data_IF_874170848672
#
_entry.id   IF_874170848672
#
_cell.length_a   1.000
_cell.length_b   1.000
_cell.length_c   1.000
_cell.angle_alpha   90.00
_cell.angle_beta   90.00
_cell.angle_gamma   90.00
#
_symmetry.space_group_name_H-M   'P 1'
#
loop_
_entity.id
_entity.type
_entity.pdbx_description
1 polymer ?
#
# COMPACT_ATOMS: atom_id res chain seq x y z
N UNK A 1 -8.94 -36.28 -28.95
CA UNK A 1 -9.71 -35.42 -29.44
C UNK A 1 -10.05 -34.36 -28.46
N UNK A 2 -9.45 -33.16 -28.41
CA UNK A 2 -9.43 -32.04 -27.75
C UNK A 2 -10.04 -30.52 -28.10
N UNK A 3 -11.40 -30.87 -27.08
CA UNK A 3 -12.15 -30.08 -27.73
C UNK A 3 -11.92 -28.47 -27.15
N UNK A 4 -11.28 -27.81 -27.94
CA UNK A 4 -11.16 -25.81 -27.45
C UNK A 4 -12.29 -25.10 -27.37
N UNK A 5 -12.62 -25.29 -26.08
CA UNK A 5 -14.18 -24.42 -26.19
C UNK A 5 -13.19 -22.67 -26.18
N UNK A 6 -13.83 -21.78 -27.49
CA UNK A 6 -13.33 -20.51 -27.16
C UNK A 6 -14.41 -19.53 -26.93
N UNK A 7 -13.81 -19.44 -25.34
CA UNK A 7 -15.21 -18.07 -24.87
C UNK A 7 -14.94 -17.38 -25.63
N UNK A 8 -16.24 -16.35 -25.93
CA UNK A 8 -15.92 -15.17 -26.80
C UNK A 8 -15.93 -14.13 -25.64
N UNK A 9 -14.96 -13.16 -25.39
CA UNK A 9 -15.53 -12.02 -24.45
C UNK A 9 -16.24 -11.19 -24.85
N UNK A 10 -17.40 -11.23 -24.19
CA UNK A 10 -18.42 -10.14 -24.48
C UNK A 10 -18.08 -9.15 -23.30
N UNK A 11 -17.40 -7.56 -24.35
CA UNK A 11 -17.41 -6.78 -23.63
C UNK A 11 -18.83 -6.37 -22.83
N UNK A 12 -18.85 -6.59 -21.87
CA UNK A 12 -19.77 -5.84 -20.73
C UNK A 12 -19.29 -4.53 -20.60
N UNK A 13 -20.19 -3.45 -21.23
CA UNK A 13 -19.83 -2.47 -21.17
C UNK A 13 -20.78 -1.51 -19.75
N UNK A 14 -19.69 -1.58 -18.62
CA UNK A 14 -20.46 -0.87 -17.15
C UNK A 14 -20.93 0.13 -16.86
N UNK A 15 -22.42 0.04 -17.04
CA UNK A 15 -22.77 1.06 -16.24
C UNK A 15 -22.27 0.91 -14.87
N UNK A 16 -21.70 1.44 -14.14
CA UNK A 16 -21.39 1.40 -12.99
C UNK A 16 -22.64 1.48 -11.78
N UNK A 17 -23.49 0.44 -11.77
CA UNK A 17 -24.11 -0.22 -10.69
C UNK A 17 -23.47 0.01 -9.41
N UNK A 18 -22.96 1.26 -8.62
CA UNK A 18 -21.88 0.92 -7.19
C UNK A 18 -22.83 -0.08 -6.29
N UNK A 19 -22.20 -1.02 -5.89
CA UNK A 19 -22.11 -2.04 -5.26
C UNK A 19 -22.23 -3.40 -5.03
N UNK A 20 -21.71 -4.30 -6.29
CA UNK A 20 -21.01 -5.47 -6.87
C UNK A 20 -19.88 -5.53 -7.10
N UNK A 21 -18.87 -6.12 -6.45
CA UNK A 21 -17.56 -6.62 -6.51
C UNK A 21 -17.67 -7.53 -7.69
N UNK A 22 -16.96 -7.99 -8.96
CA UNK A 22 -17.09 -8.32 -9.88
C UNK A 22 -15.59 -9.22 -9.84
N UNK A 23 -15.55 -10.27 -10.43
CA UNK A 23 -14.07 -10.65 -10.19
C UNK A 23 -14.19 -12.11 -10.96
N UNK A 24 -13.11 -12.91 -10.78
CA UNK A 24 -12.58 -14.39 -10.72
C UNK A 24 -12.16 -14.65 -9.50
N UNK A 25 -11.93 -15.98 -8.96
CA UNK A 25 -11.40 -16.70 -8.03
C UNK A 25 -11.07 -18.12 -8.73
N UNK A 26 -9.85 -18.30 -8.62
CA UNK A 26 -9.15 -19.54 -8.93
C UNK A 26 -8.63 -20.59 -7.98
N UNK A 27 -9.38 -21.45 -7.72
CA UNK A 27 -9.13 -22.67 -6.75
C UNK A 27 -8.08 -23.26 -7.08
N UNK A 28 -6.94 -23.96 -6.17
CA UNK A 28 -6.18 -25.02 -6.01
C UNK A 28 -6.87 -26.23 -7.14
N UNK A 29 -7.44 -26.32 -7.64
CA UNK A 29 -7.34 -27.34 -8.54
C UNK A 29 -7.18 -26.67 -9.79
N UNK A 30 -7.48 -25.36 -10.29
CA UNK A 30 -7.46 -24.88 -10.99
C UNK A 30 -8.74 -24.65 -11.93
N UNK A 31 -10.04 -24.48 -11.31
CA UNK A 31 -10.98 -24.78 -11.36
C UNK A 31 -11.01 -23.40 -11.45
N UNK A 32 -11.82 -22.21 -12.38
CA UNK A 32 -12.11 -20.62 -12.08
C UNK A 32 -13.61 -20.62 -12.74
N UNK A 33 -13.84 -19.55 -11.04
CA UNK A 33 -15.32 -19.18 -11.29
C UNK A 33 -15.10 -17.52 -11.62
N UNK A 34 -16.34 -17.15 -12.08
CA UNK A 34 -16.65 -15.67 -12.47
C UNK A 34 -18.14 -15.48 -11.68
N UNK A 35 -17.74 -13.78 -11.18
CA UNK A 35 -19.01 -13.59 -10.79
C UNK A 35 -19.12 -12.43 -9.91
N UNK A 36 -19.96 -12.04 -9.25
CA UNK A 36 -20.49 -11.20 -8.11
C UNK A 36 -19.32 -12.13 -6.82
N UNK A 37 -18.78 -11.35 -6.15
CA UNK A 37 -17.96 -12.07 -5.38
C UNK A 37 -17.93 -11.20 -4.05
N UNK A 38 -18.34 -12.05 -2.60
CA UNK A 38 -18.07 -10.97 -1.44
C UNK A 38 -17.72 -12.53 -0.59
N UNK A 39 -17.04 -11.93 0.44
CA UNK A 39 -16.75 -12.40 1.54
C UNK A 39 -17.74 -12.62 2.62
N UNK A 40 -17.61 -14.04 3.10
CA UNK A 40 -18.75 -14.70 4.15
C UNK A 40 -17.93 -14.85 5.32
N UNK A 41 -17.64 -13.55 6.37
CA UNK A 41 -17.16 -13.76 7.59
C UNK A 41 -17.15 -15.27 8.77
N UNK A 42 -18.45 -15.59 8.80
CA UNK A 42 -19.23 -16.93 9.12
C UNK A 42 -18.68 -18.10 8.34
N UNK A 43 -18.57 -18.21 7.49
CA UNK A 43 -18.31 -19.32 7.01
C UNK A 43 -16.53 -19.69 6.51
N UNK A 44 -16.22 -18.65 6.51
CA UNK A 44 -14.59 -17.87 6.21
C UNK A 44 -14.51 -18.68 4.26
N UNK A 45 -15.43 -18.33 4.03
CA UNK A 45 -15.40 -18.25 2.71
C UNK A 45 -15.98 -17.21 1.72
N UNK A 46 -15.31 -17.21 -0.01
CA UNK A 46 -15.39 -16.65 -0.71
C UNK A 46 -17.51 -16.86 -1.31
N UNK A 47 -17.86 -16.11 -1.50
CA UNK A 47 -19.25 -16.43 -2.14
C UNK A 47 -19.54 -15.66 -3.76
N UNK A 48 -19.82 -16.63 -4.26
CA UNK A 48 -19.58 -16.37 -5.79
C UNK A 48 -21.45 -16.16 -6.69
N UNK A 49 -21.64 -15.56 -6.53
CA UNK A 49 -22.91 -15.39 -7.04
C UNK A 49 -22.66 -15.10 -9.20
N UNK A 50 -23.29 -15.99 -9.64
CA UNK A 50 -23.40 -15.97 -11.47
C UNK A 50 -24.74 -16.82 -11.58
N UNK A 51 -25.67 -15.98 -12.37
CA UNK A 51 -26.66 -16.21 -12.82
C UNK A 51 -28.07 -16.82 -11.84
N UNK A 52 -27.55 -16.20 -10.78
CA UNK A 52 -28.82 -16.48 -9.15
C UNK A 52 -28.01 -17.84 -8.78
N UNK A 53 -27.21 -18.17 -9.14
CA UNK A 53 -26.61 -19.94 -8.42
C UNK A 53 -24.83 -19.50 -7.79
N UNK A 54 -25.57 -19.48 -6.21
CA UNK A 54 -24.00 -19.24 -5.77
C UNK A 54 -23.23 -20.42 -5.51
N UNK A 55 -21.98 -20.06 -5.15
CA UNK A 55 -21.10 -21.01 -4.80
C UNK A 55 -20.40 -20.55 -3.82
N UNK A 56 -19.78 -21.57 -2.76
CA UNK A 56 -18.41 -20.99 -1.77
C UNK A 56 -17.33 -21.85 -2.06
N UNK A 57 -16.74 -20.91 -2.20
CA UNK A 57 -14.72 -21.22 -1.50
C UNK A 57 -14.53 -21.04 -0.67
N UNK A 58 -13.93 -21.91 0.25
CA UNK A 58 -12.97 -21.54 1.19
C UNK A 58 -11.62 -20.83 1.19
N UNK A 59 -11.43 -20.01 1.83
CA UNK A 59 -10.53 -19.22 1.90
C UNK A 59 -8.95 -19.90 1.57
N UNK A 60 -9.34 -20.60 2.02
CA UNK A 60 -7.85 -21.77 2.08
C UNK A 60 -7.54 -22.68 0.85
N UNK A 61 -8.42 -22.64 -0.19
CA UNK A 61 -8.73 -23.51 -1.43
C UNK A 61 -8.68 -22.76 -2.55
N UNK A 62 -9.31 -21.12 -2.30
CA UNK A 62 -8.26 -20.29 -3.24
C UNK A 62 -6.70 -20.33 -3.85
N UNK A 63 -6.20 -20.08 -4.72
CA UNK A 63 -5.09 -19.89 -4.94
C UNK A 63 -4.65 -18.49 -5.91
N UNK A 64 -5.72 -18.00 -6.77
CA UNK A 64 -5.78 -16.76 -7.22
C UNK A 64 -7.19 -15.91 -7.43
N UNK A 65 -6.87 -14.68 -7.22
CA UNK A 65 -7.64 -13.63 -7.43
C UNK A 65 -7.63 -12.36 -8.65
N UNK A 66 -8.55 -12.49 -9.23
CA UNK A 66 -8.79 -11.46 -9.73
C UNK A 66 -9.86 -10.36 -10.05
N UNK A 67 -10.11 -9.60 -9.10
CA UNK A 67 -11.17 -8.72 -9.15
C UNK A 67 -10.90 -7.38 -9.69
N UNK A 68 -12.12 -7.50 -10.36
CA UNK A 68 -12.04 -5.78 -10.84
C UNK A 68 -11.76 -4.44 -10.02
N UNK A 69 -10.87 -4.06 -10.78
CA UNK A 69 -10.50 -2.77 -10.18
C UNK A 69 -11.55 -1.58 -9.43
N UNK A 70 -11.72 -1.08 -8.17
CA UNK A 70 -13.12 -0.06 -7.86
C UNK A 70 -13.16 0.96 -8.92
N UNK A 71 -14.00 1.70 -8.84
CA UNK A 71 -14.36 3.02 -9.46
C UNK A 71 -14.21 3.82 -8.39
N UNK A 72 -13.43 4.85 -9.25
CA UNK A 72 -13.13 5.97 -8.72
C UNK A 72 -11.64 5.53 -7.54
N UNK A 73 -11.02 4.43 -7.54
CA UNK A 73 -10.12 4.33 -6.82
C UNK A 73 -8.72 5.40 -7.34
N UNK A 74 -8.69 5.01 -8.47
CA UNK A 74 -7.15 6.00 -9.38
C UNK A 74 -7.53 7.59 -8.85
N UNK A 75 -8.83 7.76 -8.87
CA UNK A 75 -9.11 9.27 -8.80
C UNK A 75 -8.61 9.58 -6.89
N UNK A 76 -8.96 9.09 -6.46
CA UNK A 76 -9.15 9.21 -4.75
C UNK A 76 -7.10 9.03 -4.69
N UNK A 77 -6.79 8.09 -5.02
CA UNK A 77 -5.24 8.35 -5.16
C UNK A 77 -4.84 9.33 -5.49
N UNK A 78 -5.03 9.53 -6.30
CA UNK A 78 -4.88 11.04 -7.17
C UNK A 78 -4.60 11.93 -6.40
N UNK A 79 -5.53 12.11 -5.76
CA UNK A 79 -6.78 13.40 -4.18
C UNK A 79 -5.17 13.26 -3.14
N UNK A 80 -5.09 11.88 -3.11
CA UNK A 80 -4.35 11.64 -1.73
C UNK A 80 -2.77 12.34 -1.93
N UNK A 81 -1.94 12.08 -3.34
CA UNK A 81 -1.20 12.42 -3.79
C UNK A 81 -0.96 14.10 -4.22
N UNK A 82 -1.85 14.65 -4.57
CA UNK A 82 -2.41 16.05 -4.93
C UNK A 82 -2.22 16.67 -3.83
N UNK A 83 -2.01 16.42 -2.63
CA UNK A 83 -2.67 17.05 -1.20
C UNK A 83 -4.11 17.74 -1.16
N UNK A 84 -5.18 16.82 -1.55
CA UNK A 84 -6.66 16.80 -1.04
C UNK A 84 -6.99 15.77 -0.17
N UNK A 85 -6.04 14.98 0.54
CA UNK A 85 -6.46 13.56 0.90
C UNK A 85 -7.89 13.48 1.72
N UNK A 86 -8.50 14.85 2.43
CA UNK A 86 -9.81 14.75 2.55
C UNK A 86 -10.92 14.58 1.98
N UNK A 87 -10.96 14.81 0.72
CA UNK A 87 -11.50 14.52 -0.98
C UNK A 87 -11.73 12.73 -1.29
N UNK A 88 -10.94 12.27 -0.81
CA UNK A 88 -10.37 10.89 -1.02
C UNK A 88 -11.23 10.15 -0.07
N UNK A 89 -11.07 10.76 1.24
CA UNK A 89 -11.86 9.55 2.55
C UNK A 89 -12.56 8.86 2.24
N UNK A 90 -14.12 9.63 1.28
CA UNK A 90 -15.09 8.58 1.92
C UNK A 90 -15.27 7.67 0.64
N UNK A 91 -14.78 7.82 -0.84
CA UNK A 91 -14.35 7.06 -1.46
C UNK A 91 -13.85 5.53 -1.08
N UNK A 92 -12.66 5.90 -0.77
CA UNK A 92 -11.49 4.61 -0.36
C UNK A 92 -12.30 4.31 1.47
N UNK A 93 -12.84 4.76 2.11
CA UNK A 93 -13.82 3.97 3.26
C UNK A 93 -14.59 3.12 2.27
N UNK A 94 -15.63 3.59 1.73
CA UNK A 94 -16.42 2.88 0.37
C UNK A 94 -15.80 1.82 -0.03
N UNK A 95 -14.70 2.02 -0.41
CA UNK A 95 -13.85 0.58 -1.36
C UNK A 95 -13.35 -0.62 -0.55
N UNK A 96 -12.87 0.00 1.26
CA UNK A 96 -12.42 -0.87 2.07
C UNK A 96 -13.36 -1.58 2.64
N UNK A 97 -14.53 -0.74 2.60
CA UNK A 97 -15.92 -1.78 3.03
C UNK A 97 -16.47 -2.54 2.22
N UNK A 98 -16.32 -2.71 0.66
CA UNK A 98 -17.00 -3.50 0.08
C UNK A 98 -16.17 -4.56 -0.51
N UNK A 99 -14.92 -4.33 -0.72
CA UNK A 99 -13.85 -5.31 -1.08
C UNK A 99 -13.26 -6.06 0.06
N UNK A 100 -13.54 -6.13 1.10
CA UNK A 100 -13.06 -6.76 2.16
C UNK A 100 -12.59 -7.85 1.89
N UNK A 101 -11.34 -8.01 2.37
CA UNK A 101 -10.64 -9.58 2.18
C UNK A 101 -10.11 -9.89 0.28
N UNK A 102 -10.72 -9.22 -0.41
CA UNK A 102 -10.86 -8.93 -1.43
C UNK A 102 -9.80 -8.15 -1.76
N UNK A 103 -8.62 -8.52 -3.16
CA UNK A 103 -8.04 -8.17 -3.50
C UNK A 103 -7.28 -6.29 -3.28
N UNK A 104 -8.30 -5.32 -3.10
CA UNK A 104 -8.36 -4.09 -3.36
C UNK A 104 -8.34 -3.36 -2.38
N UNK A 105 -8.84 -4.32 -0.90
CA UNK A 105 -8.66 -3.60 0.61
C UNK A 105 -7.89 -3.37 1.04
N UNK A 106 -6.64 -3.95 0.76
CA UNK A 106 -5.19 -3.84 1.53
C UNK A 106 -4.38 -2.04 1.24
N UNK A 107 -4.84 -2.62 -0.76
CA UNK A 107 -4.18 -1.07 -1.44
C UNK A 107 -5.07 0.26 -0.93
N UNK A 108 -6.63 0.29 -1.19
CA UNK A 108 -7.85 1.17 -0.32
C UNK A 108 -7.02 1.59 1.07
N UNK A 109 -7.46 0.42 1.80
CA UNK A 109 -6.86 0.55 3.35
C UNK A 109 -5.89 1.37 3.49
N UNK A 110 -4.46 1.40 2.47
CA UNK A 110 -3.01 2.13 2.81
C UNK A 110 -3.06 3.68 1.87
N UNK A 111 -4.03 3.89 1.37
CA UNK A 111 -4.31 5.31 0.46
C UNK A 111 -5.48 6.00 1.79
N UNK A 112 -6.46 5.17 2.17
CA UNK A 112 -7.02 5.60 3.26
C UNK A 112 -6.72 5.97 4.51
N UNK A 113 -5.33 5.04 5.01
CA UNK A 113 -4.84 4.88 6.45
C UNK A 113 -3.96 6.56 5.94
N UNK A 114 -3.24 6.64 4.25
CA UNK A 114 -2.40 7.96 4.15
C UNK A 114 -3.47 9.42 4.76
N UNK A 115 -4.39 9.22 3.91
CA UNK A 115 -5.63 10.32 3.98
C UNK A 115 -6.14 10.34 5.16
N UNK A 116 -6.44 9.60 6.12
CA UNK A 116 -6.23 10.42 7.79
C UNK A 116 -5.09 10.89 8.52
N UNK A 117 -4.30 10.19 7.96
CA UNK A 117 -2.63 10.91 8.89
C UNK A 117 -2.62 12.10 7.91
N UNK A 118 -2.64 12.75 7.32
CA UNK A 118 -2.38 13.65 6.17
C UNK A 118 -3.80 14.84 6.37
N UNK A 119 -4.52 14.29 7.48
CA UNK A 119 -5.75 14.85 7.81
C UNK A 119 -5.96 15.02 9.03
N UNK A 120 -4.97 14.99 10.04
CA UNK A 120 -4.61 15.09 11.06
C UNK A 120 -5.53 14.06 11.73
N UNK A 121 -5.65 12.98 11.67
CA UNK A 121 -6.56 11.85 12.37
C UNK A 121 -5.77 10.04 12.47
N UNK A 122 -4.94 10.23 13.06
CA UNK A 122 -3.70 9.20 13.14
C UNK A 122 -4.42 7.71 13.42
N UNK A 123 -5.58 8.08 14.99
CA UNK A 123 -6.35 6.82 15.21
C UNK A 123 -7.03 6.26 14.33
N UNK A 124 -8.00 7.07 13.36
CA UNK A 124 -8.32 6.33 12.28
C UNK A 124 -7.79 5.99 11.24
N UNK A 125 -6.85 6.14 10.53
CA UNK A 125 -5.75 5.52 10.38
C UNK A 125 -4.91 4.14 11.15
N UNK A 126 -4.84 4.38 12.45
CA UNK A 126 -4.25 3.24 12.92
C UNK A 126 -5.63 2.08 12.81
N UNK A 127 -6.86 2.46 13.18
CA UNK A 127 -7.62 1.70 13.17
C UNK A 127 -8.24 0.73 12.06
N UNK A 128 -8.13 1.27 10.74
CA UNK A 128 -8.29 1.02 9.58
C UNK A 128 -7.39 0.31 8.58
N UNK A 129 -6.15 -0.12 9.24
CA UNK A 129 -5.27 -0.49 9.35
C UNK A 129 -5.18 -1.85 9.55
N UNK A 130 -5.69 -1.69 11.36
CA UNK A 130 -5.56 -3.03 12.17
C UNK A 130 -7.17 -3.68 11.75
N UNK A 131 -8.01 -3.40 11.51
CA UNK A 131 -8.96 -4.12 10.75
C UNK A 131 -8.49 -4.86 9.51
N UNK A 132 -7.82 -4.39 8.82
CA UNK A 132 -7.37 -5.37 7.61
C UNK A 132 -6.77 -6.51 8.18
N UNK A 133 -6.13 -5.52 8.82
CA UNK A 133 -4.79 -6.92 9.32
C UNK A 133 -5.35 -7.89 10.34
N UNK A 134 -6.10 -8.03 10.88
CA UNK A 134 -7.19 -9.13 11.36
C UNK A 134 -7.30 -9.98 10.85
N UNK A 135 -7.44 -9.73 9.44
CA UNK A 135 -8.04 -10.69 8.25
C UNK A 135 -6.66 -11.61 7.97
N UNK A 136 -5.35 -10.40 7.69
CA UNK A 136 -3.91 -11.07 7.13
C UNK A 136 -2.94 -10.46 7.81
N UNK A 137 -2.90 -11.22 9.15
CA UNK A 137 -2.18 -10.64 10.04
C UNK A 137 -0.36 -10.49 9.17
N UNK A 138 0.25 -10.50 7.70
CA UNK A 138 1.56 -10.37 7.48
C UNK A 138 1.49 -9.13 6.74
N UNK A 139 0.10 -8.61 6.71
CA UNK A 139 -0.08 -6.82 6.03
C UNK A 139 0.58 -6.17 7.34
N UNK A 140 0.70 -6.45 8.25
CA UNK A 140 1.21 -5.84 9.19
C UNK A 140 2.87 -5.27 9.42
N UNK A 141 3.64 -6.20 8.36
CA UNK A 141 5.04 -6.39 8.46
C UNK A 141 5.13 -6.16 6.62
N UNK A 142 4.31 -6.68 5.67
CA UNK A 142 4.80 -6.84 4.19
C UNK A 142 3.33 -6.40 3.56
N UNK A 143 3.89 -6.00 2.20
CA UNK A 143 3.54 -5.45 0.65
C UNK A 143 2.49 -3.90 1.34
N UNK A 144 1.79 -3.67 0.70
CA UNK A 144 1.36 -2.14 0.32
C UNK A 144 0.74 -1.43 1.58
N UNK A 145 -0.28 -2.54 2.66
CA UNK A 145 -0.32 -1.45 3.42
C UNK A 145 0.97 -1.52 4.66
N UNK A 146 1.68 -2.22 5.32
CA UNK A 146 1.83 -2.25 5.78
C UNK A 146 3.16 -0.67 6.26
N UNK A 147 3.50 -0.02 4.96
CA UNK A 147 4.23 1.29 5.56
C UNK A 147 2.95 2.31 5.61
N UNK A 148 1.84 2.32 5.53
CA UNK A 148 0.63 3.22 5.92
C UNK A 148 0.36 2.61 7.47
N UNK A 149 0.36 1.73 8.00
CA UNK A 149 0.02 1.34 9.05
C UNK A 149 0.84 1.64 10.31
N UNK A 150 2.78 1.62 10.00
CA UNK A 150 4.15 2.09 10.30
C UNK A 150 3.61 3.76 10.63
N UNK A 151 2.88 4.12 9.50
CA UNK A 151 3.04 5.67 9.64
C UNK A 151 1.95 6.38 10.61
N UNK A 152 0.87 5.45 10.91
CA UNK A 152 -0.17 5.68 11.65
C UNK A 152 0.45 5.09 13.20
N UNK A 153 1.18 4.34 12.93
CA UNK A 153 1.78 3.97 14.72
C UNK A 153 3.30 4.48 14.83
N UNK A 154 3.65 5.51 14.25
CA UNK A 154 4.89 6.59 14.20
C UNK A 154 3.63 7.83 14.65
N UNK A 155 2.83 8.40 13.61
CA UNK A 155 1.57 9.90 14.18
C UNK A 155 1.76 9.54 15.55
N UNK A 156 1.24 8.52 15.94
CA UNK A 156 0.43 8.23 17.44
C UNK A 156 1.40 8.10 18.22
N UNK A 157 2.94 7.74 18.06
CA UNK A 157 4.27 7.75 18.84
C UNK A 157 4.21 6.20 19.62
N UNK A 158 3.77 5.03 18.89
CA UNK A 158 3.68 3.68 19.72
C UNK A 158 4.80 2.67 18.84
N UNK A 159 6.18 3.71 19.15
CA UNK A 159 7.52 3.56 19.14
C UNK A 159 7.57 2.04 18.51
N UNK A 160 7.59 1.29 19.76
CA UNK A 160 8.06 -0.03 20.29
C UNK A 160 7.06 -1.21 19.39
N UNK A 161 5.76 -0.46 19.00
CA UNK A 161 5.05 -1.84 18.08
C UNK A 161 5.58 -1.14 16.98
N UNK A 162 5.97 -0.36 16.29
CA UNK A 162 6.93 0.26 14.86
C UNK A 162 7.84 -0.55 15.09
N UNK A 163 9.04 -0.61 15.85
CA UNK A 163 10.45 -0.87 16.10
C UNK A 163 9.90 -2.84 16.07
N UNK A 164 9.04 -3.49 16.52
CA UNK A 164 8.59 -5.03 16.47
C UNK A 164 7.72 -5.17 14.61
N UNK A 165 7.29 -4.24 14.35
CA UNK A 165 6.75 -4.16 12.52
C UNK A 165 7.76 -4.24 11.87
N UNK A 166 8.95 -3.54 11.95
CA UNK A 166 9.98 -3.04 11.16
C UNK A 166 10.51 -3.96 11.27
N UNK A 167 11.12 -4.75 12.36
CA UNK A 167 12.15 -5.73 12.39
C UNK A 167 11.44 -7.31 12.13
N UNK A 168 10.21 -7.95 11.99
CA UNK A 168 9.27 -8.39 11.01
C UNK A 168 9.61 -8.42 9.66
N UNK A 169 9.25 -6.87 8.81
CA UNK A 169 9.57 -6.76 7.50
C UNK A 169 10.54 -7.09 7.20
N UNK A 170 11.95 -6.94 7.89
CA UNK A 170 13.23 -7.60 7.68
C UNK A 170 13.29 -8.95 7.59
N UNK A 171 12.94 -9.54 8.45
CA UNK A 171 12.69 -10.94 8.39
C UNK A 171 12.86 -11.76 7.39
N UNK A 172 11.31 -11.06 6.70
CA UNK A 172 10.42 -11.47 5.02
C UNK A 172 11.46 -12.09 4.34
N UNK A 173 12.52 -11.04 4.09
CA UNK A 173 13.10 -10.96 2.84
C UNK A 173 12.32 -10.31 1.62
N UNK A 174 11.10 -9.92 1.61
CA UNK A 174 10.90 -9.49 0.86
C UNK A 174 11.23 -7.78 0.54
N UNK A 175 11.67 -7.58 -0.77
CA UNK A 175 12.65 -6.22 -1.08
C UNK A 175 12.02 -5.02 -1.11
N UNK A 176 10.69 -5.18 -1.17
CA UNK A 176 10.06 -3.81 -1.00
C UNK A 176 9.41 -3.49 0.37
N UNK A 177 9.10 -4.50 0.76
CA UNK A 177 8.38 -4.32 2.48
C UNK A 177 10.05 -4.15 3.17
N UNK A 178 11.51 -4.93 3.27
CA UNK A 178 12.48 -4.25 3.61
C UNK A 178 12.85 -2.64 3.41
N UNK A 179 12.49 -2.39 2.05
CA UNK A 179 13.20 -0.95 1.61
C UNK A 179 11.98 0.25 2.14
N UNK A 180 10.99 -0.15 2.43
CA UNK A 180 9.90 0.47 2.97
C UNK A 180 10.01 0.55 4.61
N UNK A 181 10.42 -0.72 4.97
CA UNK A 181 10.59 -0.23 6.58
C UNK A 181 12.20 0.37 6.62
N UNK A 182 13.17 0.74 5.74
CA UNK A 182 14.30 1.80 6.29
C UNK A 182 14.17 2.84 5.81
N UNK A 183 13.23 2.98 5.02
CA UNK A 183 12.54 4.33 4.81
C UNK A 183 11.90 5.42 5.96
N UNK A 184 11.08 3.98 6.48
CA UNK A 184 10.68 4.41 8.16
C UNK A 184 10.90 4.53 9.25
N UNK A 185 12.34 3.49 9.37
CA UNK A 185 13.18 3.80 10.40
C UNK A 185 13.77 5.25 10.01
N UNK A 186 14.05 5.90 8.89
CA UNK A 186 14.56 6.82 8.76
C UNK A 186 13.85 8.00 9.63
N UNK A 187 12.18 8.07 9.03
CA UNK A 187 11.36 8.67 9.54
C UNK A 187 11.56 8.74 11.14
N UNK A 188 11.35 7.90 11.57
CA UNK A 188 11.50 7.68 13.24
C UNK A 188 12.13 8.26 14.16
N UNK A 189 13.65 7.83 13.31
CA UNK A 189 15.48 8.61 13.61
C UNK A 189 15.38 9.68 13.68
N UNK A 190 14.09 10.23 12.42
CA UNK A 190 14.27 11.96 12.56
C UNK A 190 13.26 12.66 13.68
N UNK A 191 12.07 12.33 13.57
CA UNK A 191 11.14 12.73 14.55
C UNK A 191 11.78 12.72 15.72
N UNK A 192 12.26 11.36 16.75
CA UNK A 192 12.81 10.79 17.79
C UNK A 192 13.50 12.15 18.13
N UNK A 193 14.59 12.02 17.14
CA UNK A 193 15.83 12.99 16.90
C UNK A 193 15.06 14.75 17.43
N UNK A 194 14.04 15.09 17.29
CA UNK A 194 13.49 16.44 17.04
C UNK A 194 13.83 17.11 15.67
N UNK A 195 13.74 16.50 14.79
CA UNK A 195 14.76 16.98 13.49
C UNK A 195 15.77 17.98 13.66
N UNK A 196 16.88 17.06 14.67
CA UNK A 196 18.26 17.68 14.79
C UNK A 196 19.25 17.19 13.81
N UNK A 197 20.05 18.06 14.04
CA UNK A 197 21.45 17.48 12.96
C UNK A 197 21.99 16.36 13.26
N UNK A 198 21.79 15.82 14.39
CA UNK A 198 22.08 14.64 14.61
C UNK A 198 21.18 13.32 14.33
N UNK A 199 20.03 14.06 13.89
CA UNK A 199 18.58 13.08 13.59
C UNK A 199 19.13 12.56 12.62
N UNK A 200 19.39 14.11 11.63
CA UNK A 200 19.32 13.81 10.10
C UNK A 200 20.81 13.36 10.02
N UNK A 201 21.57 12.96 10.59
CA UNK A 201 22.97 12.06 10.33
C UNK A 201 22.35 10.11 10.54
N UNK A 202 21.26 9.82 11.24
CA UNK A 202 21.21 8.88 11.66
C UNK A 202 20.23 8.72 11.15
N UNK A 203 18.89 9.24 10.70
CA UNK A 203 18.22 9.17 9.43
C UNK A 203 19.06 8.65 8.13
N UNK A 204 19.89 9.35 7.38
CA UNK A 204 20.43 9.27 6.54
C UNK A 204 21.15 7.56 6.35
N UNK A 205 21.85 7.36 7.58
CA UNK A 205 22.83 6.51 7.41
C UNK A 205 22.00 4.99 7.59
N UNK A 206 20.95 5.42 8.69
CA UNK A 206 20.10 3.96 8.57
C UNK A 206 18.80 3.88 8.21
N UNK A 207 18.79 4.93 7.86
CA UNK A 207 17.50 4.75 6.51
C UNK A 207 17.71 4.91 4.80
N UNK A 208 17.49 6.51 4.60
CA UNK A 208 16.92 6.89 3.75
C UNK A 208 18.15 6.45 2.36
N UNK A 209 19.74 6.32 3.04
CA UNK A 209 20.61 6.81 1.92
C UNK A 209 20.72 4.99 1.17
N UNK A 210 20.30 4.17 2.43
CA UNK A 210 20.35 2.76 2.36
C UNK A 210 19.38 2.35 1.25
N UNK A 211 18.29 3.22 1.35
CA UNK A 211 17.28 2.51 0.21
C UNK A 211 17.54 3.29 -1.37
N UNK A 212 18.35 4.44 -1.17
CA UNK A 212 18.93 5.32 -2.37
C UNK A 212 19.87 4.36 -2.89
N UNK A 213 20.82 3.65 -2.21
CA UNK A 213 21.43 2.64 -2.66
C UNK A 213 21.37 1.31 -2.80
N UNK A 214 21.11 0.53 -2.28
CA UNK A 214 20.75 -1.21 -2.13
C UNK A 214 19.49 -1.14 -3.01
N UNK A 215 18.76 -0.29 -3.50
CA UNK A 215 16.92 -0.76 -3.83
C UNK A 215 17.09 0.11 -5.10
N UNK A 216 18.28 0.80 -5.93
CA UNK A 216 18.05 1.67 -6.86
C UNK A 216 17.76 0.99 -8.27
N UNK A 217 18.18 -0.26 -8.16
CA UNK A 217 17.72 -1.00 -9.46
C UNK A 217 16.96 -2.45 -9.52
N UNK A 218 16.14 -2.57 -8.67
CA UNK A 218 15.40 -3.06 -8.11
C UNK A 218 13.95 -2.88 -8.54
N UNK A 219 13.48 -3.63 -9.28
CA UNK A 219 11.98 -3.61 -10.35
C UNK A 219 11.01 -2.91 -9.53
N UNK A 220 11.01 -3.77 -7.82
CA UNK A 220 9.54 -3.42 -7.06
C UNK A 220 9.72 -2.72 -5.99
N UNK A 221 11.12 -2.51 -5.38
CA UNK A 221 11.35 -1.39 -4.85
C UNK A 221 12.07 0.04 -5.07
N UNK A 222 12.09 -0.18 -6.40
CA UNK A 222 12.07 1.26 -7.14
C UNK A 222 11.47 2.20 -7.01
N UNK A 223 10.04 2.01 -6.64
CA UNK A 223 8.95 2.96 -6.25
C UNK A 223 9.28 3.74 -5.20
N UNK A 224 10.40 3.34 -4.33
CA UNK A 224 10.42 3.90 -2.79
C UNK A 224 11.57 4.94 -3.39
N UNK A 225 12.25 5.09 -4.17
CA UNK A 225 13.38 6.17 -4.10
C UNK A 225 13.26 7.68 -4.71
N UNK A 226 12.00 7.92 -5.13
CA UNK A 226 11.76 9.69 -4.85
C UNK A 226 11.46 9.71 -3.86
N UNK A 227 10.74 9.03 -2.79
CA UNK A 227 10.56 9.45 -1.42
C UNK A 227 11.99 9.42 -0.92
N UNK A 228 12.57 8.42 -0.78
CA UNK A 228 13.68 8.08 -0.54
C UNK A 228 15.03 9.41 -0.88
N UNK A 229 15.64 9.79 -2.12
CA UNK A 229 15.74 10.85 -2.69
C UNK A 229 15.14 12.36 -1.80
N UNK A 230 14.17 12.27 -2.02
CA UNK A 230 13.60 14.05 -1.23
C UNK A 230 13.87 13.69 0.08
N UNK A 231 13.85 12.64 1.20
CA UNK A 231 14.22 12.52 2.41
C UNK A 231 15.58 12.87 2.62
N UNK A 232 16.21 12.36 1.75
CA UNK A 232 18.03 12.53 2.24
C UNK A 232 18.46 13.83 1.67
N UNK A 233 17.53 14.19 0.45
CA UNK A 233 17.85 16.02 0.47
C UNK A 233 17.87 16.62 1.40
N UNK A 234 16.67 16.46 2.35
CA UNK A 234 16.29 17.23 3.09
C UNK A 234 17.30 17.11 4.51
N UNK A 235 17.80 16.09 4.84
CA UNK A 235 18.60 15.80 5.47
C UNK A 235 19.83 16.24 5.67
N UNK A 236 20.63 16.38 4.33
CA UNK A 236 21.53 17.21 3.37
C UNK A 236 21.85 18.43 4.03
N UNK A 237 20.52 19.36 3.80
CA UNK A 237 20.08 20.57 3.55
C UNK A 237 20.19 20.56 5.12
N UNK A 238 19.70 20.18 6.26
CA UNK A 238 19.84 20.23 7.32
C UNK A 238 21.61 20.11 7.67
N UNK A 239 22.14 19.24 7.35
CA UNK A 239 23.64 19.17 7.81
C UNK A 239 24.52 20.54 7.05
N UNK A 240 24.34 21.21 6.38
CA UNK A 240 24.51 22.11 4.98
C UNK A 240 25.73 21.67 4.27
N UNK A 241 25.20 20.43 4.33
CA UNK A 241 25.46 19.56 2.41
C UNK A 241 25.11 19.77 1.48
N UNK A 242 25.16 21.24 0.89
CA UNK A 242 24.57 21.76 -0.43
C UNK A 242 24.83 20.77 -1.62
N UNK A 243 26.21 20.51 -1.66
CA UNK A 243 26.30 19.85 -3.06
C UNK A 243 25.28 18.46 -3.01
N UNK A 244 25.74 18.05 -1.69
CA UNK A 244 25.05 16.43 -1.88
C UNK A 244 23.55 16.57 -1.64
N UNK A 245 22.86 17.46 -0.72
CA UNK A 245 21.13 18.02 -1.13
C UNK A 245 21.02 18.33 -2.37
N UNK A 246 21.87 18.95 -3.58
CA UNK A 246 21.21 19.33 -5.23
C UNK A 246 21.96 17.86 -5.86
N UNK A 247 22.55 17.13 -5.87
CA UNK A 247 22.58 15.81 -6.49
C UNK A 247 21.44 14.86 -6.01
N UNK A 248 20.99 14.90 -5.22
CA UNK A 248 19.86 14.28 -4.54
C UNK A 248 18.66 14.89 -5.58
N UNK A 249 18.23 16.09 -4.70
CA UNK A 249 17.63 16.71 -5.94
C UNK A 249 17.40 16.64 -7.79
N UNK A 250 18.27 16.60 -7.96
CA UNK A 250 18.85 16.86 -9.48
C UNK A 250 18.46 15.18 -9.86
N UNK A 251 18.58 14.34 -9.31
CA UNK A 251 18.44 12.43 -9.28
C UNK A 251 16.72 12.53 -9.50
N UNK A 252 16.52 13.44 -8.41
CA UNK A 252 14.93 12.99 -8.23
C UNK A 252 14.14 13.51 -9.54
N UNK A 253 14.74 14.75 -9.72
CA UNK A 253 13.90 15.90 -10.65
C UNK A 253 14.04 15.25 -12.71
N UNK A 254 14.96 14.68 -12.07
CA UNK A 254 15.85 13.85 -13.88
C UNK A 254 14.98 12.79 -14.20
N UNK A 255 14.96 11.70 -13.00
CA UNK A 255 14.67 10.18 -13.26
C UNK A 255 13.13 10.09 -13.02
N UNK A 256 12.93 11.39 -11.86
CA UNK A 256 11.21 10.68 -11.06
C UNK A 256 10.43 11.89 -11.37
N UNK A 257 10.65 13.02 -12.50
CA UNK A 257 9.96 14.18 -12.64
C UNK A 257 8.12 13.55 -12.30
N UNK A 258 7.41 13.09 -12.86
CA UNK A 258 6.08 12.89 -12.88
C UNK A 258 5.87 12.51 -10.88
N UNK A 259 6.70 12.10 -10.35
CA UNK A 259 6.61 11.74 -8.50
C UNK A 259 6.19 12.70 -8.26
N UNK A 260 4.76 12.62 -7.15
CA UNK A 260 4.72 13.87 -6.10
C UNK A 260 5.80 14.55 -5.53
N UNK A 261 6.97 13.38 -4.92
CA UNK A 261 8.31 14.14 -4.12
C UNK A 261 9.12 14.98 -5.21
N UNK A 262 9.14 15.21 -6.41
CA UNK A 262 9.41 15.62 -7.40
C UNK A 262 9.08 17.32 -7.60
N UNK A 263 8.14 17.86 -6.84
CA UNK A 263 7.42 18.86 -6.67
C UNK A 263 7.27 19.32 -5.62
N UNK A 264 7.94 18.54 -4.54
CA UNK A 264 8.15 19.11 -2.95
C UNK A 264 9.15 20.07 -2.62
#
# INVERSE_FOLDING_TARGET
MRTSIIMAMAALSAAAVFGEVVGTITNKNGDMQNGKISWSARDKAYVITNGGVELQIKATDVDEMDIVKPAGFDEAVDKVNKGTPSAAIPVLEKIVKEYRRLQWDKSAGAYLAKAYIASDKPDAALKTCQDIILGDPTAAYKGDLAPAYWGALLALGQTSKLEAALAKAFKTGDRFSSGAALLMRGDMLWKDGNESADAARKALTDGYLRVVLLYKDDAVAARLQPEALYKAARCFEKLGQSSRMETMRSELKRTYASSPWANK
#
